data_IF_850601765285
#
_entry.id   IF_850601765285
#
_cell.length_a   1.000
_cell.length_b   1.000
_cell.length_c   1.000
_cell.angle_alpha   90.00
_cell.angle_beta   90.00
_cell.angle_gamma   90.00
#
_symmetry.space_group_name_H-M   'P 1'
#
loop_
_entity.id
_entity.type
_entity.pdbx_description
1 polymer ?
#
# COMPACT_ATOMS: atom_id res chain seq x y z
N UNK A 1 5.36 -20.84 8.33
CA UNK A 1 4.84 -20.40 7.15
C UNK A 1 5.01 -18.85 7.47
N UNK A 2 5.62 -18.02 6.37
CA UNK A 2 5.62 -16.82 6.39
C UNK A 2 3.81 -16.04 6.56
N UNK A 3 4.37 -15.15 7.60
CA UNK A 3 3.06 -14.69 8.56
C UNK A 3 3.23 -13.15 7.63
N UNK A 4 1.89 -12.64 7.89
CA UNK A 4 1.73 -11.55 6.93
C UNK A 4 2.29 -10.06 7.86
N UNK A 5 2.61 -9.16 7.68
CA UNK A 5 2.85 -8.44 8.68
C UNK A 5 1.62 -7.12 8.89
N UNK A 6 1.82 -7.01 10.28
CA UNK A 6 0.61 -5.86 10.64
C UNK A 6 0.73 -4.56 9.98
N UNK A 7 -0.07 -3.52 10.42
CA UNK A 7 -0.30 -2.30 9.61
C UNK A 7 0.68 -2.02 9.94
N UNK A 8 1.49 -1.65 11.85
CA UNK A 8 2.40 -1.25 11.72
C UNK A 8 3.27 -1.60 11.55
N UNK A 9 3.79 -2.57 11.26
CA UNK A 9 4.88 -3.14 10.29
C UNK A 9 5.20 -2.48 9.34
N UNK A 10 4.02 -2.34 8.54
CA UNK A 10 4.15 -1.84 7.11
C UNK A 10 4.20 -0.38 7.05
N UNK A 11 3.59 0.46 8.23
CA UNK A 11 3.64 1.70 8.83
C UNK A 11 5.15 2.15 9.29
N UNK A 12 5.85 1.36 9.48
CA UNK A 12 7.39 1.52 10.00
C UNK A 12 7.91 1.35 8.88
N UNK A 13 7.55 0.55 8.31
CA UNK A 13 8.51 -0.03 7.16
C UNK A 13 7.96 1.19 5.70
N UNK A 14 7.80 2.07 5.77
CA UNK A 14 7.12 3.40 4.94
C UNK A 14 6.65 3.08 3.91
N UNK A 15 6.16 1.79 3.97
CA UNK A 15 4.95 1.19 2.72
C UNK A 15 4.11 2.00 2.25
N UNK A 16 3.23 3.00 2.83
CA UNK A 16 1.83 3.79 2.91
C UNK A 16 2.56 4.65 1.78
N UNK A 17 4.35 5.37 1.65
CA UNK A 17 4.94 6.61 0.48
C UNK A 17 4.37 5.76 -0.99
N UNK A 18 3.37 6.53 -1.35
CA UNK A 18 2.88 6.62 -3.13
C UNK A 18 4.07 7.46 -3.61
N UNK A 19 3.68 7.65 -4.81
CA UNK A 19 4.05 8.42 -5.84
C UNK A 19 3.74 9.92 -5.51
N UNK A 20 4.55 10.65 -6.10
CA UNK A 20 4.22 12.24 -6.54
C UNK A 20 2.92 12.39 -6.95
N UNK A 21 2.38 13.62 -6.27
CA UNK A 21 0.71 13.76 -6.78
C UNK A 21 0.27 13.92 -8.66
N UNK A 22 1.53 14.63 -9.28
CA UNK A 22 1.75 14.85 -10.27
C UNK A 22 2.67 13.83 -11.43
N UNK A 23 2.60 12.71 -10.73
CA UNK A 23 2.99 11.24 -11.21
C UNK A 23 3.00 10.55 -10.91
N UNK A 24 1.31 10.29 -10.90
CA UNK A 24 0.46 8.61 -10.89
C UNK A 24 -0.50 8.35 -11.90
N UNK A 25 -0.78 7.38 -11.90
CA UNK A 25 -1.30 6.64 -12.88
C UNK A 25 -3.24 6.72 -12.17
N UNK A 26 -4.01 7.01 -13.36
CA UNK A 26 -5.31 7.08 -12.30
C UNK A 26 -6.02 5.84 -11.78
N UNK A 27 -5.70 4.74 -12.64
CA UNK A 27 -5.96 3.43 -12.26
C UNK A 27 -5.07 2.84 -10.69
N UNK A 28 -4.40 3.61 -9.61
CA UNK A 28 -4.06 3.54 -8.48
C UNK A 28 -4.78 4.32 -7.82
N UNK A 29 -6.19 5.19 -7.82
CA UNK A 29 -6.86 5.91 -7.13
C UNK A 29 -7.95 4.73 -6.16
N UNK A 30 -8.33 3.94 -6.56
CA UNK A 30 -9.08 3.42 -5.06
C UNK A 30 -7.61 2.89 -4.39
N UNK A 31 -6.26 2.85 -4.17
CA UNK A 31 -5.52 2.34 -3.29
C UNK A 31 -5.22 3.68 -2.91
N UNK A 32 -4.87 4.19 -2.80
CA UNK A 32 -4.69 5.76 -2.52
C UNK A 32 -5.72 6.46 -1.53
N UNK A 33 -5.29 6.49 0.29
CA UNK A 33 -6.02 6.75 1.19
C UNK A 33 -6.16 8.19 1.26
N UNK A 34 -5.12 9.02 0.79
CA UNK A 34 -4.79 10.33 0.19
C UNK A 34 -3.78 10.98 0.00
N UNK A 35 -3.54 12.13 0.39
CA UNK A 35 -2.27 13.06 -0.21
C UNK A 35 -2.18 13.71 0.40
N UNK A 36 -0.87 13.89 1.26
CA UNK A 36 0.06 14.81 1.84
C UNK A 36 1.29 15.41 1.22
N UNK A 37 2.23 16.97 1.68
CA UNK A 37 3.32 17.42 0.93
C UNK A 37 2.92 16.83 -0.41
N UNK A 38 2.57 16.88 -1.30
CA UNK A 38 2.64 16.32 -3.03
C UNK A 38 3.06 14.67 -2.91
N UNK A 39 2.79 14.25 -2.04
CA UNK A 39 3.05 12.53 -2.10
C UNK A 39 1.56 12.30 -1.99
N UNK A 40 0.90 10.69 -2.67
CA UNK A 40 0.40 10.05 -2.59
C UNK A 40 0.39 9.13 -1.29
N UNK A 41 -0.63 8.92 0.05
CA UNK A 41 -0.80 7.96 0.99
C UNK A 41 -1.14 6.83 0.61
N UNK A 42 -0.70 5.77 0.43
CA UNK A 42 -0.94 3.90 -0.16
C UNK A 42 -1.92 4.04 1.09
N UNK A 43 -3.06 3.13 0.95
CA UNK A 43 -4.31 2.23 1.94
C UNK A 43 -3.36 1.39 2.43
N UNK A 44 -3.29 0.95 3.82
CA UNK A 44 -2.44 -0.04 4.18
C UNK A 44 -3.40 -1.23 4.59
N UNK A 45 -4.66 -1.13 4.31
CA UNK A 45 -5.59 -1.85 4.34
C UNK A 45 -5.66 -2.63 3.00
N UNK A 46 -5.87 -2.01 2.21
CA UNK A 46 -5.91 -2.53 1.06
C UNK A 46 -4.65 -2.88 0.65
N UNK A 47 -3.03 -2.31 0.49
CA UNK A 47 -2.02 -3.09 0.77
C UNK A 47 -2.53 -4.47 1.58
N UNK A 48 -2.82 -4.48 2.65
CA UNK A 48 -2.88 -5.97 3.36
C UNK A 48 -3.57 -7.48 2.39
N UNK A 49 -4.85 -6.36 1.82
CA UNK A 49 -6.08 -7.64 1.68
C UNK A 49 -4.83 -7.85 0.01
N UNK A 50 -4.18 -6.77 -0.63
CA UNK A 50 -3.40 -7.57 -1.79
C UNK A 50 -2.32 -8.71 -1.64
N UNK A 51 -1.64 -8.24 -0.37
CA UNK A 51 -0.21 -9.06 -0.02
C UNK A 51 -1.05 -10.54 0.18
N UNK A 52 -2.34 -10.20 0.96
CA UNK A 52 -2.97 -11.78 1.01
C UNK A 52 -3.32 -12.64 -0.25
N UNK A 53 -3.64 -11.81 -1.19
CA UNK A 53 -4.19 -12.40 -2.35
C UNK A 53 -2.72 -13.02 -3.07
N UNK A 54 -1.98 -12.49 -3.26
CA UNK A 54 -0.58 -13.00 -3.47
C UNK A 54 0.06 -13.98 -2.86
N UNK A 55 0.18 -13.42 -1.48
CA UNK A 55 0.84 -15.11 -0.91
C UNK A 55 -0.25 -15.88 -0.91
N UNK A 56 -1.17 -15.94 -1.03
CA UNK A 56 -2.23 -17.28 -1.61
C UNK A 56 -1.60 -18.04 -2.67
N UNK A 57 -1.58 -17.01 -4.10
CA UNK A 57 -1.05 -17.17 -4.86
C UNK A 57 0.49 -17.75 -5.15
N UNK A 58 1.46 -17.31 -4.77
CA UNK A 58 2.60 -18.05 -4.17
C UNK A 58 3.00 -19.16 -3.40
N UNK A 59 2.07 -19.31 -2.86
CA UNK A 59 1.67 -20.80 -1.64
C UNK A 59 1.36 -21.76 -2.75
#
# INVERSE_FOLDING_TARGET
MPKLPTIEELLEAGVHFGHQTGRWHPKSEPYVFGSRNNVHIIDLEETLKGLEKALAFVR
#
